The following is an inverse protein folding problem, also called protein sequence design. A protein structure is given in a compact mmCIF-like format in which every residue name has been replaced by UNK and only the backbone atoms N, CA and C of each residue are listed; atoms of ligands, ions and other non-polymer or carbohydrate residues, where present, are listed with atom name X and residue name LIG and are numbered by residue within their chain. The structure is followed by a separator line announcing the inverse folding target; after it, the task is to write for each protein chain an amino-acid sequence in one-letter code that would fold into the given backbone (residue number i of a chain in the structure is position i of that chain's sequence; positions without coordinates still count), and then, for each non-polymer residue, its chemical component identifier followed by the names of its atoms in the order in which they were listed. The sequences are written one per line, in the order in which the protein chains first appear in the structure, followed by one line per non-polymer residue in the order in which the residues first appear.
data_IF_481711920576
#
_entry.id   IF_481711920576
#
_cell.length_a   1.000
_cell.length_b   1.000
_cell.length_c   1.000
_cell.angle_alpha   90.00
_cell.angle_beta   90.00
_cell.angle_gamma   90.00
#
_symmetry.space_group_name_H-M   'P 1'
#
loop_
_entity.id
_entity.type
_entity.pdbx_description
1 polymer ?
#
# COMPACT_ATOMS: atom_id res chain seq x y z
N UNK A 1 8.79 -1.58 29.58
CA UNK A 1 7.56 -0.30 28.99
C UNK A 1 6.69 0.27 29.83
N UNK A 2 6.27 1.03 29.29
CA UNK A 2 6.06 2.64 29.41
C UNK A 2 3.91 1.93 28.94
N UNK A 3 3.16 2.70 30.34
CA UNK A 3 1.42 2.19 29.96
C UNK A 3 1.10 2.95 28.88
N UNK A 4 2.59 3.63 28.35
CA UNK A 4 1.97 4.50 27.08
C UNK A 4 2.08 3.33 25.96
N UNK A 5 3.07 2.56 25.59
CA UNK A 5 3.59 1.48 24.58
C UNK A 5 1.96 0.49 24.74
N UNK A 6 1.56 0.16 25.72
CA UNK A 6 1.17 -0.80 26.18
C UNK A 6 -0.41 -0.39 25.62
N UNK A 7 -1.24 0.86 25.94
CA UNK A 7 -2.15 1.45 25.98
C UNK A 7 -2.16 1.43 23.84
N UNK A 8 -1.28 1.88 23.28
CA UNK A 8 -0.94 2.06 22.03
C UNK A 8 -0.87 0.71 21.25
N UNK A 9 -0.24 -0.45 21.57
CA UNK A 9 -0.46 -1.68 20.90
C UNK A 9 -1.95 -2.17 21.13
N UNK A 10 -2.31 -2.19 22.06
CA UNK A 10 -3.78 -2.48 22.32
C UNK A 10 -4.70 -1.63 21.66
N UNK A 11 -4.65 -0.33 21.19
CA UNK A 11 -5.70 0.36 20.18
C UNK A 11 -5.30 -0.26 18.95
N UNK A 12 -4.45 -0.62 18.35
CA UNK A 12 -3.55 -0.89 16.78
C UNK A 12 -4.52 -2.44 16.47
N UNK A 13 -4.52 -3.54 17.84
CA UNK A 13 -4.96 -4.62 17.62
C UNK A 13 -6.77 -4.38 18.00
N UNK A 14 -7.03 -3.72 18.78
CA UNK A 14 -8.85 -3.44 18.12
C UNK A 14 -9.10 -2.79 16.92
N UNK A 15 -8.22 -1.85 16.66
CA UNK A 15 -8.61 -1.78 14.82
C UNK A 15 -8.38 -2.80 13.83
N UNK A 16 -7.50 -3.22 14.33
CA UNK A 16 -7.72 -4.89 13.17
C UNK A 16 -8.74 -5.78 13.26
N UNK A 17 -9.36 -5.81 14.88
CA UNK A 17 -10.16 -6.65 14.72
C UNK A 17 -11.58 -5.95 14.28
N UNK A 18 -11.53 -4.74 14.21
CA UNK A 18 -12.88 -3.90 13.48
C UNK A 18 -12.65 -4.24 12.20
N UNK A 19 -11.07 -4.08 11.42
CA UNK A 19 -11.21 -4.00 9.70
C UNK A 19 -11.23 -5.42 9.62
N UNK A 20 -11.11 -6.63 10.43
CA UNK A 20 -11.37 -8.37 10.21
C UNK A 20 -12.83 -8.23 10.40
N UNK A 21 -13.90 -7.59 11.32
CA UNK A 21 -15.21 -7.87 11.55
C UNK A 21 -16.19 -7.06 10.21
N UNK A 22 -15.51 -5.95 10.36
CA UNK A 22 -15.88 -4.89 8.58
C UNK A 22 -15.89 -5.76 7.22
N UNK A 23 -14.73 -6.30 6.97
CA UNK A 23 -14.44 -7.19 6.09
C UNK A 23 -15.54 -8.04 6.19
N UNK A 24 -15.35 -9.14 6.61
CA UNK A 24 -16.12 -10.09 6.61
C UNK A 24 -18.08 -9.82 6.44
N UNK A 25 -18.42 -8.91 6.96
CA UNK A 25 -19.52 -8.28 7.05
C UNK A 25 -19.80 -7.83 5.17
N UNK A 26 -19.10 -7.23 5.19
CA UNK A 26 -18.94 -6.78 3.77
C UNK A 26 -19.20 -7.72 2.74
N UNK A 27 -17.91 -8.63 3.05
CA UNK A 27 -18.69 -9.95 1.82
C UNK A 27 -19.84 -10.50 2.06
N UNK A 28 -20.27 -10.92 3.33
CA UNK A 28 -21.75 -11.21 3.32
C UNK A 28 -22.70 -10.84 2.78
N UNK A 29 -22.25 -9.34 3.01
CA UNK A 29 -23.53 -8.25 1.96
C UNK A 29 -23.54 -8.57 0.48
N UNK A 30 -21.93 -8.59 0.18
CA UNK A 30 -21.96 -9.44 -1.49
C UNK A 30 -22.43 -10.81 -1.81
N UNK A 31 -21.74 -11.47 -1.28
CA UNK A 31 -22.83 -12.85 -1.43
C UNK A 31 -24.31 -12.59 -1.11
N UNK A 32 -24.40 -12.18 0.06
CA UNK A 32 -26.24 -11.70 -0.09
C UNK A 32 -26.99 -11.47 -1.51
N UNK A 33 -26.61 -10.54 -2.73
CA UNK A 33 -26.88 -9.89 -3.20
C UNK A 33 -26.38 -10.68 -4.72
N UNK A 34 -25.38 -11.64 -4.61
CA UNK A 34 -25.14 -11.83 -6.01
C UNK A 34 -26.11 -13.20 -5.91
N UNK A 35 -26.45 -13.27 -7.30
CA UNK A 35 -27.32 -14.13 -8.11
C UNK A 35 -26.88 -15.21 -8.91
N UNK A 36 -25.77 -15.17 -9.31
CA UNK A 36 -24.76 -16.14 -10.08
C UNK A 36 -23.90 -17.46 -9.14
N UNK A 37 -24.36 -18.45 -9.13
CA UNK A 37 -23.31 -19.41 -8.61
C UNK A 37 -21.85 -19.08 -8.62
N UNK A 38 -21.74 -19.00 -9.77
CA UNK A 38 -19.70 -18.88 -9.91
C UNK A 38 -19.29 -17.33 -9.22
N UNK A 39 -20.24 -16.62 -9.37
CA UNK A 39 -20.05 -15.26 -8.47
C UNK A 39 -19.91 -15.54 -7.37
N UNK A 40 -20.66 -16.25 -6.79
CA UNK A 40 -20.89 -16.08 -4.99
C UNK A 40 -19.63 -17.43 -4.63
N UNK A 41 -19.00 -18.52 -5.76
CA UNK A 41 -17.75 -18.90 -5.13
C UNK A 41 -16.52 -18.09 -5.52
N UNK A 42 -16.80 -17.28 -6.55
CA UNK A 42 -15.69 -16.10 -6.52
C UNK A 42 -15.22 -15.15 -5.34
N UNK A 43 -16.62 -15.24 -4.76
CA UNK A 43 -16.23 -14.04 -3.75
C UNK A 43 -16.32 -14.91 -2.23
N UNK A 44 -16.89 -15.95 -2.30
CA UNK A 44 -16.57 -16.90 -1.15
C UNK A 44 -15.09 -17.60 -0.97
N UNK A 45 -13.63 -17.53 -2.26
CA UNK A 45 -13.00 -17.84 -2.11
C UNK A 45 -12.10 -16.65 -1.71
N UNK A 46 -12.13 -15.33 -2.51
CA UNK A 46 -11.69 -14.16 -1.84
C UNK A 46 -11.78 -13.95 -0.36
N UNK A 47 -13.12 -13.50 0.07
CA UNK A 47 -13.53 -13.67 1.72
C UNK A 47 -12.54 -14.74 2.38
N UNK A 48 -12.63 -15.61 1.94
CA UNK A 48 -11.78 -16.84 2.86
C UNK A 48 -10.25 -16.39 2.74
N UNK A 49 -9.45 -16.33 1.65
CA UNK A 49 -8.28 -15.76 1.62
C UNK A 49 -8.05 -14.39 2.21
N UNK A 50 -9.16 -13.28 1.88
CA UNK A 50 -8.23 -11.83 2.50
C UNK A 50 -8.97 -11.86 4.27
N UNK A 51 -9.68 -12.80 4.57
CA UNK A 51 -9.93 -12.90 6.15
C UNK A 51 -8.65 -14.09 6.34
N UNK A 52 -7.76 -14.51 5.92
CA UNK A 52 -6.74 -15.75 6.09
C UNK A 52 -5.48 -14.39 6.47
N UNK A 53 -4.96 -14.06 5.20
CA UNK A 53 -4.32 -12.55 5.38
C UNK A 53 -4.30 -11.93 6.52
N UNK A 54 -5.61 -10.98 6.48
CA UNK A 54 -6.14 -10.40 7.44
C UNK A 54 -5.46 -11.16 9.14
N UNK A 55 -6.21 -11.48 9.25
CA UNK A 55 -5.75 -12.78 10.74
C UNK A 55 -4.47 -12.74 11.05
N UNK A 56 -3.27 -13.09 10.07
CA UNK A 56 -1.94 -13.02 9.78
C UNK A 56 -1.42 -11.84 10.26
N UNK A 57 -2.07 -10.77 9.60
CA UNK A 57 -1.15 -9.27 9.86
C UNK A 57 -1.46 -9.51 11.33
N UNK A 58 -2.77 -8.97 11.34
CA UNK A 58 -3.73 -9.15 12.77
C UNK A 58 -2.33 -9.80 13.91
N UNK A 59 -2.14 -11.03 13.87
CA UNK A 59 -0.95 -11.74 14.62
C UNK A 59 0.43 -10.91 14.83
N UNK A 60 0.55 -10.74 13.54
CA UNK A 60 2.17 -9.70 13.52
C UNK A 60 1.93 -8.20 14.10
N UNK A 61 0.85 -8.11 14.05
CA UNK A 61 0.68 -6.19 14.60
C UNK A 61 0.57 -6.75 16.21
N UNK A 62 0.03 -7.58 16.72
CA UNK A 62 -0.27 -7.96 18.42
C UNK A 62 1.36 -8.25 18.36
N UNK A 63 2.23 -9.19 17.10
CA UNK A 63 3.84 -9.29 17.80
C UNK A 63 4.61 -8.26 17.58
N UNK A 64 4.16 -6.84 17.44
CA UNK A 64 4.58 -5.88 17.13
C UNK A 64 6.00 -6.12 15.50
N UNK A 65 5.51 -6.94 15.04
CA UNK A 65 6.48 -7.23 13.60
C UNK A 65 5.94 -5.99 12.73
N UNK A 66 4.97 -5.57 12.46
CA UNK A 66 3.97 -4.82 11.98
C UNK A 66 3.41 -3.65 12.56
N UNK A 67 3.88 -2.09 12.46
CA UNK A 67 3.50 -1.17 13.15
C UNK A 67 2.87 -0.36 12.55
N UNK A 68 1.81 -0.65 11.94
CA UNK A 68 0.67 0.52 10.98
C UNK A 68 0.24 1.83 11.44
N UNK A 69 0.99 2.34 12.52
CA UNK A 69 0.46 3.13 12.78
C UNK A 69 1.80 4.74 12.62
N UNK A 70 2.21 4.02 11.68
CA UNK A 70 3.84 5.05 11.15
C UNK A 70 2.87 6.29 10.83
N UNK A 71 3.74 6.93 11.22
CA UNK A 71 3.58 8.84 10.78
C UNK A 71 4.20 9.09 9.83
N UNK A 72 3.75 9.68 8.58
CA UNK A 72 4.38 9.52 7.30
C UNK A 72 3.27 10.64 6.77
N UNK A 73 4.44 11.31 5.90
CA UNK A 73 4.51 12.74 4.87
C UNK A 73 3.52 11.71 3.69
N UNK A 74 2.20 12.33 3.61
CA UNK A 74 1.61 11.15 2.02
C UNK A 74 1.71 12.12 1.26
N UNK A 75 1.90 13.79 1.39
CA UNK A 75 1.93 14.96 0.46
C UNK A 75 2.66 16.24 0.54
N UNK A 76 3.37 16.92 0.05
CA UNK A 76 3.94 17.87 0.12
C UNK A 76 3.31 18.89 1.34
N UNK A 77 1.94 18.85 1.60
CA UNK A 77 2.00 19.87 2.20
C UNK A 77 0.93 19.10 3.58
N UNK A 78 1.67 17.86 3.96
CA UNK A 78 1.35 17.72 4.93
C UNK A 78 2.44 17.91 6.09
N UNK A 79 2.33 18.42 7.28
CA UNK A 79 3.40 18.82 8.26
C UNK A 79 4.62 18.35 8.59
N UNK A 80 5.81 18.40 8.61
CA UNK A 80 6.97 17.56 9.29
C UNK A 80 6.86 16.68 10.36
N UNK A 81 6.61 15.56 9.90
CA UNK A 81 6.94 14.18 10.90
C UNK A 81 7.94 14.21 12.04
N UNK A 82 8.01 14.25 13.11
CA UNK A 82 9.21 14.22 13.86
C UNK A 82 9.05 12.51 14.51
N UNK A 83 9.86 12.08 14.31
CA UNK A 83 9.43 10.47 14.52
C UNK A 83 10.62 9.67 15.69
N UNK A 84 10.54 8.99 16.78
CA UNK A 84 11.58 9.10 17.66
C UNK A 84 12.37 7.53 17.31
N UNK A 85 12.13 7.27 15.91
CA UNK A 85 12.11 5.58 15.67
C UNK A 85 13.85 5.52 15.57
N UNK A 86 13.98 4.47 16.42
CA UNK A 86 15.58 3.74 16.12
C UNK A 86 15.52 3.01 14.96
N UNK A 87 14.52 2.28 14.47
CA UNK A 87 14.88 1.24 13.62
C UNK A 87 13.90 1.68 12.36
N UNK A 88 14.50 1.01 11.11
CA UNK A 88 14.04 0.92 9.50
C UNK A 88 12.12 0.76 9.42
N UNK A 89 11.85 1.44 9.12
CA UNK A 89 10.61 1.44 9.17
C UNK A 89 10.80 0.89 7.51
N UNK A 90 9.05 0.19 7.12
CA UNK A 90 8.94 -0.77 5.86
C UNK A 90 7.79 -0.31 5.56
N UNK A 91 7.60 0.42 4.55
CA UNK A 91 6.26 0.73 3.80
C UNK A 91 6.41 0.56 1.85
N UNK A 92 5.40 -0.32 1.66
CA UNK A 92 5.04 -0.28 0.59
C UNK A 92 4.69 0.45 -0.56
N UNK A 93 4.54 1.04 -1.71
CA UNK A 93 4.34 2.08 -2.61
C UNK A 93 3.40 1.10 -3.91
N UNK A 94 2.30 1.52 -3.78
CA UNK A 94 1.52 1.11 -4.92
C UNK A 94 0.37 2.13 -5.64
N UNK A 95 1.60 2.21 -7.40
CA UNK A 95 0.73 2.99 -8.54
C UNK A 95 -0.20 2.59 -8.76
N UNK A 96 -1.52 2.88 -9.13
CA UNK A 96 -2.54 1.56 -9.63
C UNK A 96 -3.49 2.50 -10.30
N UNK A 97 -4.13 2.38 -12.19
CA UNK A 97 -4.69 3.46 -12.58
C UNK A 97 -6.00 3.28 -11.53
N UNK A 98 -6.33 2.54 -10.40
CA UNK A 98 -7.34 2.47 -9.68
C UNK A 98 -9.20 2.63 -11.06
N UNK A 99 -9.50 2.23 -11.85
CA UNK A 99 -10.60 2.48 -12.59
C UNK A 99 -11.62 1.43 -12.82
N UNK A 100 -12.29 1.14 -11.19
CA UNK A 100 -12.00 1.69 -10.08
C UNK A 100 -10.65 0.67 -9.19
N UNK A 101 -11.14 1.27 -8.00
CA UNK A 101 -9.87 0.10 -7.40
C UNK A 101 -11.13 -0.76 -6.62
N UNK A 102 -10.74 -1.97 -6.71
CA UNK A 102 -11.56 -3.23 -6.58
C UNK A 102 -10.56 -3.84 -5.40
N UNK A 103 -11.58 -4.93 -4.87
CA UNK A 103 -10.94 -6.06 -3.95
C UNK A 103 -9.91 -6.64 -4.29
N UNK A 104 -9.79 -6.85 -5.79
CA UNK A 104 -8.36 -7.79 -6.35
C UNK A 104 -6.45 -6.85 -5.86
N UNK A 105 -7.00 -5.15 -5.95
CA UNK A 105 -6.12 -4.50 -5.53
C UNK A 105 -5.73 -4.32 -4.12
N UNK A 106 -6.98 -4.42 -3.31
CA UNK A 106 -7.11 -4.30 -2.01
C UNK A 106 -5.84 -5.73 -1.59
N UNK A 107 -6.69 -6.73 -1.98
CA UNK A 107 -6.25 -7.86 -1.54
C UNK A 107 -4.77 -7.93 -1.72
N UNK A 108 -4.24 -7.90 -3.01
CA UNK A 108 -2.91 -7.82 -3.48
C UNK A 108 -1.82 -6.75 -2.64
N UNK A 109 -2.38 -5.68 -2.49
CA UNK A 109 -1.62 -4.70 -1.08
C UNK A 109 -1.53 -5.32 0.18
N UNK A 110 -2.55 -5.97 0.68
CA UNK A 110 -2.55 -6.85 2.56
C UNK A 110 -1.85 -8.13 2.12
N UNK A 111 -1.63 -8.39 1.16
CA UNK A 111 -0.61 -9.75 0.60
C UNK A 111 0.91 -8.95 0.65
N UNK A 112 1.47 -8.18 0.56
CA UNK A 112 2.15 -7.85 0.18
C UNK A 112 2.82 -7.03 1.58
N UNK A 113 1.82 -6.58 2.62
CA UNK A 113 2.34 -6.41 3.78
C UNK A 113 2.64 -7.49 4.51
N UNK A 114 1.79 -8.18 4.51
CA UNK A 114 2.16 -9.76 5.14
C UNK A 114 3.12 -10.61 4.69
N UNK A 115 3.36 -10.26 3.76
CA UNK A 115 4.97 -11.52 2.82
C UNK A 115 6.33 -10.38 3.15
N UNK A 116 6.01 -9.25 3.56
CA UNK A 116 7.54 -8.37 3.81
C UNK A 116 7.46 -7.85 5.13
N UNK A 117 6.41 -8.11 5.89
CA UNK A 117 6.19 -7.31 6.96
C UNK A 117 6.31 -5.23 6.72
N UNK A 118 5.39 -5.34 5.92
CA UNK A 118 5.26 -3.27 5.88
C UNK A 118 4.84 -3.04 6.66
N UNK A 119 5.17 -1.69 7.13
CA UNK A 119 3.79 -1.26 8.54
C UNK A 119 2.92 -0.87 7.72
N UNK A 120 2.76 -0.06 6.48
CA UNK A 120 1.64 0.28 5.53
C UNK A 120 1.72 -0.09 4.33
N UNK A 121 0.97 0.18 3.43
CA UNK A 121 1.08 0.09 1.93
C UNK A 121 0.36 1.89 1.66
N UNK A 122 1.30 2.50 0.78
CA UNK A 122 0.60 3.64 0.57
C UNK A 122 0.27 3.53 -0.87
N UNK A 123 -1.10 3.71 -1.42
CA UNK A 123 -1.66 3.71 -2.38
C UNK A 123 -1.79 4.98 -3.81
N UNK A 124 -1.26 4.80 -4.62
CA UNK A 124 -1.62 6.03 -5.22
C UNK A 124 -2.36 5.67 -6.54
N UNK A 125 -3.21 6.88 -6.92
CA UNK A 125 -4.13 6.25 -8.01
C UNK A 125 -3.50 7.62 -8.89
N UNK A 126 -2.27 6.99 -10.07
CA UNK A 126 -2.03 7.71 -10.90
C UNK A 126 -2.97 8.41 -11.73
N UNK A 127 -2.91 9.65 -12.45
CA UNK A 127 -3.13 10.11 -13.88
C UNK A 127 -3.79 9.76 -14.85
N UNK A 128 -3.21 10.43 -15.93
CA UNK A 128 -3.81 10.09 -17.25
C UNK A 128 -2.82 9.62 -17.92
N UNK A 129 -2.88 8.36 -18.01
CA UNK A 129 -1.43 7.16 -18.42
C UNK A 129 -1.47 7.51 -20.41
N UNK A 130 -0.84 7.95 -20.99
CA UNK A 130 -0.90 7.67 -22.64
C UNK A 130 -1.39 6.31 -22.89
N UNK A 131 -0.38 5.59 -22.50
CA UNK A 131 -0.99 4.10 -22.60
C UNK A 131 -2.37 3.65 -21.99
N UNK A 132 -2.80 4.20 -21.47
CA UNK A 132 -4.10 2.74 -20.53
C UNK A 132 -5.85 4.41 -21.55
N UNK A 133 -5.44 3.81 -22.57
CA UNK A 133 -6.41 4.73 -23.60
C UNK A 133 -7.88 4.12 -23.29
N UNK A 134 -8.09 3.35 -22.38
CA UNK A 134 -9.49 2.53 -22.14
C UNK A 134 -9.82 2.78 -20.42
N UNK A 135 -9.35 4.05 -19.78
CA UNK A 135 -9.90 4.59 -18.50
C UNK A 135 -11.33 5.34 -18.77
N UNK A 136 -12.05 5.12 -18.84
CA UNK A 136 -13.45 6.14 -19.15
C UNK A 136 -13.79 6.98 -17.80
N UNK A 137 -13.60 6.99 -16.50
CA UNK A 137 -13.39 7.47 -15.70
C UNK A 137 -12.37 8.69 -15.49
N UNK A 138 -12.96 10.17 -15.35
CA UNK A 138 -12.03 10.79 -14.69
C UNK A 138 -10.96 10.36 -13.68
N UNK A 139 -10.15 11.02 -13.83
CA UNK A 139 -9.05 10.93 -12.93
C UNK A 139 -9.70 11.02 -11.09
N UNK A 140 -10.37 12.49 -10.93
CA UNK A 140 -10.84 12.71 -9.54
C UNK A 140 -11.62 11.65 -9.14
N UNK A 141 -12.72 11.14 -10.24
CA UNK A 141 -13.60 10.25 -9.55
C UNK A 141 -12.91 9.22 -9.04
N UNK A 142 -12.04 8.37 -10.16
CA UNK A 142 -10.97 7.51 -9.58
C UNK A 142 -10.60 7.79 -8.09
N UNK A 143 -9.88 8.85 -8.12
CA UNK A 143 -9.29 9.41 -6.57
C UNK A 143 -10.43 9.14 -5.54
N UNK A 144 -11.24 9.90 -5.86
CA UNK A 144 -12.49 10.04 -4.98
C UNK A 144 -13.14 8.20 -4.36
N UNK A 145 -13.21 7.43 -5.25
CA UNK A 145 -13.32 5.75 -5.11
C UNK A 145 -12.33 5.63 -4.49
N UNK A 146 -11.17 5.94 -4.49
CA UNK A 146 -9.95 5.29 -4.04
C UNK A 146 -9.75 5.49 -2.36
N UNK A 147 -10.20 7.18 -2.12
CA UNK A 147 -9.86 7.50 -0.82
C UNK A 147 -10.91 6.82 -0.31
N UNK A 148 -12.00 6.56 -0.35
CA UNK A 148 -13.29 6.21 -0.02
C UNK A 148 -12.92 4.48 0.64
N UNK A 149 -12.53 3.57 -0.16
CA UNK A 149 -11.54 2.46 0.10
C UNK A 149 -11.16 2.22 0.87
N UNK A 150 -9.64 3.19 0.82
CA UNK A 150 -8.64 2.89 1.53
C UNK A 150 -8.80 3.03 3.05
N UNK A 151 -9.81 4.84 3.25
CA UNK A 151 -9.77 5.23 4.33
C UNK A 151 -11.07 3.85 5.65
N UNK A 152 -11.26 2.51 4.91
CA UNK A 152 -11.52 1.68 5.15
C UNK A 152 -10.70 0.61 6.19
N UNK A 153 -9.65 0.47 5.38
CA UNK A 153 -8.33 -0.35 5.77
C UNK A 153 -7.18 0.50 6.74
N UNK A 154 -7.59 1.73 6.50
CA UNK A 154 -6.44 2.58 7.35
C UNK A 154 -6.31 2.16 8.79
N UNK A 155 -5.23 2.22 9.36
CA UNK A 155 -3.56 2.73 8.73
C UNK A 155 -2.98 2.15 8.00
N UNK A 156 -3.17 0.66 7.67
CA UNK A 156 -3.02 -0.73 6.70
C UNK A 156 -2.74 -0.44 5.64
N UNK A 157 -3.35 0.61 4.88
CA UNK A 157 -3.52 1.14 3.20
C UNK A 157 -4.00 2.49 3.54
N UNK A 158 -2.99 3.13 2.60
CA UNK A 158 -3.18 4.66 2.79
C UNK A 158 -3.28 5.24 1.19
N UNK A 159 -3.85 6.13 0.91
CA UNK A 159 -3.93 6.76 -0.21
C UNK A 159 -3.16 8.28 0.13
N UNK A 160 -2.46 7.91 -1.20
CA UNK A 160 -1.55 9.39 -1.38
C UNK A 160 -1.77 10.35 -2.68
N UNK A 161 -1.88 11.57 -2.44
CA UNK A 161 -2.34 12.42 -4.06
C UNK A 161 -0.76 12.09 -5.21
N UNK A 162 0.24 11.81 -4.48
CA UNK A 162 1.53 11.58 -5.65
C UNK A 162 1.03 10.87 -6.84
N UNK A 163 1.75 11.49 -7.91
CA UNK A 163 1.34 11.06 -8.91
C UNK A 163 -0.30 11.41 -9.62
N UNK A 164 -1.14 12.06 -8.89
CA UNK A 164 -2.23 12.69 -9.49
C UNK A 164 -2.36 13.59 -10.39
N UNK A 165 -1.37 14.59 -10.17
CA UNK A 165 -1.36 15.96 -11.03
C UNK A 165 0.00 15.87 -11.78
N UNK A 166 0.73 15.03 -11.84
CA UNK A 166 1.66 14.48 -12.57
C UNK A 166 1.43 13.15 -13.35
N UNK A 167 2.38 13.34 -14.84
CA UNK A 167 2.57 12.59 -15.77
C UNK A 167 3.53 11.45 -15.13
N UNK A 168 4.23 11.49 -13.71
CA UNK A 168 5.25 10.70 -13.06
C UNK A 168 4.95 9.32 -13.41
N UNK A 169 5.87 8.55 -13.84
CA UNK A 169 5.65 6.93 -13.48
C UNK A 169 5.44 6.76 -11.82
N UNK A 170 5.06 5.43 -11.39
CA UNK A 170 4.81 5.10 -10.77
C UNK A 170 6.54 4.78 -9.53
N UNK A 171 7.22 4.31 -9.85
CA UNK A 171 8.90 4.55 -9.32
C UNK A 171 9.15 5.85 -8.81
N UNK A 172 8.77 6.96 -9.79
CA UNK A 172 9.18 8.02 -9.52
C UNK A 172 8.59 8.76 -7.99
N UNK A 173 7.21 8.19 -8.64
CA UNK A 173 6.10 8.65 -7.12
C UNK A 173 6.71 8.00 -6.03
N UNK A 174 7.30 6.79 -6.13
CA UNK A 174 7.72 5.74 -4.69
C UNK A 174 9.26 6.83 -4.24
N UNK A 175 10.12 7.09 -5.36
CA UNK A 175 10.74 7.94 -5.27
C UNK A 175 10.75 9.34 -4.60
N UNK A 176 9.45 9.91 -4.76
CA UNK A 176 8.85 11.11 -4.41
C UNK A 176 8.40 10.98 -2.67
N UNK A 177 7.69 9.85 -2.12
CA UNK A 177 7.64 9.19 -1.12
C UNK A 177 8.52 9.37 0.04
N UNK A 178 9.53 8.85 -0.69
CA UNK A 178 11.15 8.26 0.31
C UNK A 178 11.45 9.79 0.63
N UNK A 179 12.04 10.96 -0.78
CA UNK A 179 11.92 12.20 -0.12
C UNK A 179 11.30 12.76 0.87
N UNK A 180 10.34 13.24 0.76
CA UNK A 180 9.21 14.01 1.45
C UNK A 180 9.44 13.08 2.97
N UNK A 181 9.81 12.22 3.46
CA UNK A 181 10.14 11.65 4.55
C UNK A 181 11.84 11.11 4.67
N UNK A 182 12.17 11.93 4.02
CA UNK A 182 13.96 11.73 4.14
C UNK A 182 14.42 11.45 5.60
N UNK A 183 13.36 12.21 6.21
CA UNK A 183 14.16 11.88 8.05
C UNK A 183 14.10 10.47 8.54
N UNK A 184 13.15 10.45 8.44
CA UNK A 184 12.76 8.97 8.56
C UNK A 184 13.81 7.73 8.04
N UNK A 185 14.22 6.47 8.65
CA UNK A 185 14.52 5.16 8.59
C UNK A 185 13.70 4.39 7.58
N UNK A 186 13.56 4.58 6.36
CA UNK A 186 12.60 4.40 5.79
C UNK A 186 13.16 3.46 4.73
N UNK A 187 12.49 2.34 4.23
CA UNK A 187 12.74 1.06 3.12
C UNK A 187 11.88 1.16 2.55
N UNK A 188 11.22 1.71 1.48
CA UNK A 188 10.06 1.88 0.37
C UNK A 188 10.17 1.03 -0.47
N UNK A 189 9.48 -0.27 -0.42
CA UNK A 189 8.72 -1.49 -1.78
C UNK A 189 8.05 -0.69 -2.69
N UNK A 190 8.00 -0.36 -3.95
CA UNK A 190 7.15 -0.67 -5.14
C UNK A 190 6.84 -2.00 -5.35
N UNK A 191 5.60 -1.57 -4.96
CA UNK A 191 4.30 -2.89 -5.26
C UNK A 191 3.94 -2.74 -6.99
N UNK A 192 4.16 -3.72 -7.36
CA UNK A 192 3.81 -3.44 -9.15
C UNK A 192 3.13 -5.50 -10.03
N UNK A 193 2.52 -5.23 -10.43
CA UNK A 193 1.59 -6.28 -11.10
C UNK A 193 2.82 -7.25 -12.08
N UNK A 194 2.80 -8.52 -12.59
CA UNK A 194 3.98 -8.96 -13.03
C UNK A 194 3.78 -8.53 -14.59
N UNK A 195 2.89 -7.76 -14.97
CA UNK A 195 2.32 -7.11 -16.11
C UNK A 195 3.57 -6.18 -16.57
N UNK A 196 3.90 -5.73 -15.47
CA UNK A 196 5.19 -4.27 -15.82
C UNK A 196 6.17 -4.10 -15.04
N UNK A 197 6.63 -5.42 -15.22
CA UNK A 197 7.85 -6.01 -14.37
C UNK A 197 9.02 -4.92 -15.38
N UNK A 198 8.91 -5.09 -16.73
CA UNK A 198 10.03 -4.95 -17.58
C UNK A 198 10.26 -3.10 -17.58
N UNK A 199 9.18 -2.41 -17.24
CA UNK A 199 9.42 -1.22 -17.07
C UNK A 199 9.77 -1.12 -15.89
N UNK A 200 9.37 -1.34 -14.74
CA UNK A 200 9.52 -1.20 -13.38
C UNK A 200 11.17 -1.20 -13.31
N UNK A 201 11.91 -2.16 -14.14
CA UNK A 201 13.55 -2.57 -13.78
C UNK A 201 14.43 -1.63 -14.33
N UNK A 202 13.71 -0.53 -15.13
CA UNK A 202 15.03 0.41 -15.70
C UNK A 202 15.06 1.85 -14.68
N UNK A 203 13.90 1.68 -13.63
CA UNK A 203 14.11 2.88 -12.97
C UNK A 203 14.09 3.52 -11.63
N UNK A 204 14.03 2.01 -10.81
CA UNK A 204 13.51 1.99 -9.59
C UNK A 204 15.18 1.64 -8.81
N UNK A 205 16.11 2.88 -9.03
CA UNK A 205 17.55 2.93 -7.73
C UNK A 205 16.98 3.32 -6.51
N UNK A 206 16.18 3.63 -6.29
CA UNK A 206 15.70 4.13 -4.94
C UNK A 206 14.62 3.23 -3.92
N UNK A 207 14.25 2.30 -4.49
CA UNK A 207 13.02 1.63 -3.60
C UNK A 207 13.44 -0.12 -4.30
N UNK A 208 13.13 -1.14 -3.30
CA UNK A 208 12.93 -2.26 -3.24
C UNK A 208 11.59 -2.90 -4.34
N UNK A 209 11.31 -3.68 -5.28
CA UNK A 209 10.47 -4.22 -6.24
C UNK A 209 9.51 -5.17 -5.69
N UNK A 210 8.59 -5.43 -5.36
CA UNK A 210 7.86 -6.70 -5.10
C UNK A 210 7.37 -7.19 -6.53
N UNK A 211 7.37 -7.76 -7.30
CA UNK A 211 6.54 -8.04 -8.37
C UNK A 211 5.77 -9.44 -8.03
N UNK A 212 4.23 -9.19 -8.24
CA UNK A 212 3.61 -10.18 -7.87
C UNK A 212 2.99 -10.91 -9.15
N UNK A 213 2.61 -12.09 -9.99
CA UNK A 213 2.05 -12.68 -11.00
C UNK A 213 0.29 -12.66 -10.93
N UNK A 214 0.01 -12.53 -11.94
CA UNK A 214 -1.60 -12.02 -11.96
C UNK A 214 -2.50 -13.51 -11.72
N UNK A 215 -1.65 -14.52 -11.77
CA UNK A 215 -2.07 -15.80 -11.49
C UNK A 215 -2.25 -16.67 -10.25
N UNK A 216 -1.30 -16.25 -9.44
CA UNK A 216 -0.68 -16.44 -8.37
C UNK A 216 -0.10 -17.88 -8.59
N UNK A 217 0.34 -18.10 -9.30
CA UNK A 217 0.97 -19.35 -9.46
C UNK A 217 3.13 -19.31 -9.27
N UNK A 218 3.04 -18.62 -9.17
CA UNK A 218 4.70 -18.27 -8.81
C UNK A 218 4.74 -17.47 -7.58
N UNK A 219 5.67 -17.69 -6.94
CA UNK A 219 6.39 -17.11 -5.65
C UNK A 219 6.70 -15.62 -6.19
N UNK A 220 6.35 -14.88 -5.57
CA UNK A 220 6.70 -12.84 -5.76
C UNK A 220 8.61 -12.88 -5.71
N UNK A 221 9.15 -11.95 -6.50
CA UNK A 221 10.30 -11.75 -6.75
C UNK A 221 10.69 -10.56 -6.27
N UNK A 222 10.98 -10.57 -5.07
CA UNK A 222 11.85 -9.45 -4.56
C UNK A 222 13.12 -8.61 -5.53
N UNK A 223 12.77 -7.71 -6.25
CA UNK A 223 14.35 -6.89 -7.00
C UNK A 223 14.14 -5.23 -5.97
N UNK A 224 15.38 -4.70 -6.40
CA UNK A 224 15.54 -3.47 -6.08
C UNK A 224 17.06 -3.15 -5.32
N UNK A 225 17.33 -1.89 -5.00
CA UNK A 225 18.69 -1.91 -4.73
C UNK A 225 18.35 -0.87 -3.45
N UNK A 226 18.45 -0.76 -2.30
CA UNK A 226 18.67 0.40 -1.34
C UNK A 226 19.38 1.46 -1.36
N UNK A 227 18.78 2.54 -1.57
CA UNK A 227 19.78 3.86 -1.70
C UNK A 227 20.14 3.78 0.05
N UNK A 228 21.79 4.24 -0.10
CA UNK A 228 22.33 4.66 1.02
C UNK A 228 21.34 5.99 1.28
N UNK A 229 20.98 6.28 2.42
CA UNK A 229 20.72 7.58 3.38
C UNK A 229 21.42 9.10 2.77
N UNK A 230 22.90 8.70 2.60
CA UNK A 230 23.41 9.64 2.10
C UNK A 230 23.37 10.01 0.75
N UNK A 231 22.97 9.07 0.06
CA UNK A 231 22.87 9.88 -1.52
C UNK A 231 21.36 10.30 -1.70
N UNK A 232 20.43 10.29 -1.12
CA UNK A 232 19.21 10.83 -0.64
C UNK A 232 19.27 12.51 -0.40
N UNK A 233 20.53 12.60 0.62
CA UNK A 233 20.79 13.89 1.02
C UNK A 233 21.35 14.61 -0.12
N UNK A 234 22.68 13.87 -1.25
CA UNK A 234 23.11 14.51 -1.83
C UNK A 234 22.42 15.78 -3.16
N UNK A 235 20.94 14.38 -3.75
CA UNK A 235 20.51 14.81 -4.52
C UNK A 235 18.91 16.18 -4.11
N UNK A 236 18.99 16.29 -2.85
CA UNK A 236 18.30 17.44 -2.82
C UNK A 236 19.18 18.66 -2.87
N UNK A 237 20.44 18.78 -2.71
CA UNK A 237 21.14 19.93 -3.21
C UNK A 237 21.47 20.43 -4.31
N UNK A 238 20.61 19.51 -5.46
CA UNK A 238 20.71 19.88 -6.69
C UNK A 238 19.46 20.00 -7.05
N UNK A 239 18.69 20.44 -6.55
CA UNK A 239 17.36 20.77 -6.95
C UNK A 239 16.74 21.90 -5.96
N UNK A 240 18.12 22.94 -5.54
CA UNK A 240 17.48 24.41 -5.28
C UNK A 240 18.41 25.23 -6.31
#
# INVERSE_FOLDING_TARGET
MSDHEDRFALDQVTRMEDIVSETRKDFAECLARAKDGEARKLISALESRTSAVLEEIRQKVAAGRIRPDLALRLSINDAPVVWPAKQVERVGFFATAGNPLYWGHIYFALCAILELDLNTVVVSVVGDHPDKRGIKQSKEHRRAIARCALQYFAPLLRYTPLGFDNMKIGEENASELLLLNYDLPLEVFYIAGGDVHEIAAANLAACRVLLKPRDGSETPHLRGLLFPRAQVQSDRKSVV
#
